data_IF_291630651392
#
_entry.id   IF_291630651392
#
_cell.length_a   1.000
_cell.length_b   1.000
_cell.length_c   1.000
_cell.angle_alpha   90.00
_cell.angle_beta   90.00
_cell.angle_gamma   90.00
#
_symmetry.space_group_name_H-M   'P 1'
#
loop_
_entity.id
_entity.type
_entity.pdbx_description
1 polymer ?
#
# COMPACT_ATOMS: atom_id res chain seq x y z
N UNK A 1 -22.10 12.51 -1.91
CA UNK A 1 -22.36 14.06 -2.22
C UNK A 1 -21.00 14.69 -1.97
N UNK A 2 -21.24 15.00 -0.84
CA UNK A 2 -20.33 16.18 0.56
C UNK A 2 -18.88 16.02 -0.07
N UNK A 3 -18.23 14.60 -0.08
CA UNK A 3 -16.67 14.56 -0.07
C UNK A 3 -16.62 14.93 -2.00
N UNK A 4 -17.40 14.62 -2.97
CA UNK A 4 -16.97 15.12 -4.52
C UNK A 4 -17.17 16.47 -4.43
N UNK A 5 -18.41 17.25 -3.92
CA UNK A 5 -18.20 18.41 -3.89
C UNK A 5 -17.53 19.23 -3.45
N UNK A 6 -16.24 18.58 -2.16
CA UNK A 6 -15.77 19.05 -1.55
C UNK A 6 -14.12 19.12 -2.07
N UNK A 7 -14.32 17.83 -2.69
CA UNK A 7 -12.63 17.67 -3.90
C UNK A 7 -12.67 18.49 -4.98
N UNK A 8 -14.34 18.54 -5.90
CA UNK A 8 -14.11 19.58 -6.84
C UNK A 8 -14.35 20.88 -6.78
N UNK A 9 -14.82 21.46 -5.30
CA UNK A 9 -14.84 23.09 -4.74
C UNK A 9 -12.94 23.06 -4.29
N UNK A 10 -11.77 22.09 -4.02
CA UNK A 10 -10.43 22.23 -4.29
C UNK A 10 -9.84 22.26 -5.40
N UNK A 11 -10.14 22.10 -5.95
CA UNK A 11 -9.70 22.29 -8.10
C UNK A 11 -10.30 23.43 -8.27
N UNK A 12 -11.02 23.70 -8.24
CA UNK A 12 -12.02 24.86 -8.37
C UNK A 12 -11.76 26.07 -7.64
N UNK A 13 -10.46 27.05 -7.68
CA UNK A 13 -9.80 27.88 -6.92
C UNK A 13 -9.93 29.19 -7.80
N UNK A 14 -10.07 30.12 -6.70
CA UNK A 14 -10.51 31.65 -7.59
C UNK A 14 -9.83 31.98 -8.71
N UNK A 15 -8.26 31.11 -8.58
CA UNK A 15 -7.26 31.45 -9.65
C UNK A 15 -7.54 30.34 -10.73
N UNK A 16 -8.08 29.66 -10.63
CA UNK A 16 -8.79 28.63 -11.87
C UNK A 16 -9.77 29.87 -12.53
N UNK A 17 -10.96 30.02 -12.02
CA UNK A 17 -11.84 31.08 -12.59
C UNK A 17 -11.42 32.48 -13.26
N UNK A 18 -10.36 33.43 -12.39
CA UNK A 18 -9.39 34.23 -13.47
C UNK A 18 -8.94 33.90 -14.37
N UNK A 19 -8.37 32.61 -14.53
CA UNK A 19 -8.13 32.28 -15.96
C UNK A 19 -8.72 32.15 -16.98
N UNK A 20 -9.95 30.82 -16.43
CA UNK A 20 -11.05 30.84 -17.35
C UNK A 20 -11.47 32.49 -18.22
N UNK A 21 -11.82 33.02 -17.08
CA UNK A 21 -12.43 34.55 -17.58
C UNK A 21 -10.87 34.92 -18.44
N UNK A 22 -10.13 35.25 -18.23
CA UNK A 22 -8.96 35.34 -19.10
C UNK A 22 -8.46 34.87 -20.17
N UNK A 23 -9.08 33.84 -20.48
CA UNK A 23 -9.11 32.46 -21.71
C UNK A 23 -9.90 32.82 -22.53
N UNK A 24 -10.94 33.45 -22.05
CA UNK A 24 -12.54 33.92 -22.98
C UNK A 24 -12.38 35.05 -23.76
N UNK A 25 -11.92 36.31 -22.85
CA UNK A 25 -11.86 37.19 -23.21
C UNK A 25 -10.72 37.33 -24.09
N UNK A 26 -9.71 36.64 -24.16
CA UNK A 26 -8.58 36.45 -24.94
C UNK A 26 -8.90 36.31 -26.16
N UNK A 27 -9.58 34.71 -26.05
CA UNK A 27 -10.37 34.19 -27.52
C UNK A 27 -11.06 35.37 -27.98
N UNK A 28 -12.16 36.07 -27.55
CA UNK A 28 -13.36 36.71 -28.16
C UNK A 28 -12.46 38.07 -28.83
N UNK A 29 -11.62 38.69 -27.79
CA UNK A 29 -10.63 39.62 -28.98
C UNK A 29 -10.02 39.15 -29.92
N UNK A 30 -8.74 38.32 -29.89
CA UNK A 30 -8.38 37.36 -30.61
C UNK A 30 -10.00 37.08 -32.11
N UNK A 31 -10.93 36.81 -32.19
CA UNK A 31 -11.99 36.28 -33.38
C UNK A 31 -12.40 38.07 -33.83
N UNK A 32 -12.77 39.10 -32.78
CA UNK A 32 -12.89 40.69 -33.45
C UNK A 32 -11.92 41.36 -34.44
N UNK A 33 -10.34 41.09 -33.74
CA UNK A 33 -9.45 41.28 -34.45
C UNK A 33 -8.52 40.18 -35.36
N UNK A 34 -9.63 39.71 -35.78
CA UNK A 34 -9.33 38.82 -37.05
C UNK A 34 -7.44 37.94 -36.59
N UNK A 35 -7.07 38.01 -34.97
CA UNK A 35 -5.74 37.47 -35.14
C UNK A 35 -5.85 35.63 -35.25
N UNK A 36 -5.46 35.30 -36.64
CA UNK A 36 -4.95 33.73 -36.48
C UNK A 36 -4.15 33.41 -36.30
N UNK A 37 -3.55 32.53 -35.75
CA UNK A 37 -2.38 31.59 -35.62
C UNK A 37 -2.27 29.94 -35.67
N UNK A 38 -1.56 29.68 -37.10
CA UNK A 38 -1.91 28.33 -37.26
C UNK A 38 -0.43 27.56 -36.33
N UNK A 39 -1.29 26.72 -35.51
CA UNK A 39 -0.47 26.04 -34.39
C UNK A 39 -0.55 24.76 -34.45
N UNK A 40 0.79 23.71 -34.68
CA UNK A 40 0.85 22.30 -35.05
C UNK A 40 -0.22 21.41 -34.11
N UNK A 41 -1.43 20.51 -34.58
CA UNK A 41 -1.85 20.29 -33.65
C UNK A 41 -1.18 19.07 -32.77
N UNK A 42 -0.11 18.44 -33.30
CA UNK A 42 1.24 17.46 -32.24
C UNK A 42 1.66 18.61 -31.08
N UNK A 43 1.93 19.62 -31.14
CA UNK A 43 2.23 20.67 -30.05
C UNK A 43 1.17 20.96 -28.73
N UNK A 44 -0.24 20.46 -29.06
CA UNK A 44 -1.46 20.37 -28.09
C UNK A 44 -1.50 19.20 -27.71
N UNK A 45 -1.20 18.01 -28.73
CA UNK A 45 -1.45 16.60 -28.27
C UNK A 45 -0.67 16.16 -27.21
N UNK A 46 0.47 16.49 -27.74
CA UNK A 46 1.66 16.05 -26.35
C UNK A 46 1.47 16.76 -25.06
N UNK A 47 1.52 18.00 -25.25
CA UNK A 47 0.65 18.66 -23.76
C UNK A 47 -0.02 18.30 -23.00
N UNK A 48 -1.18 17.29 -23.41
CA UNK A 48 -1.89 16.74 -22.71
C UNK A 48 -1.79 15.48 -22.59
N UNK A 49 -1.39 14.70 -23.78
CA UNK A 49 -1.14 13.15 -23.37
C UNK A 49 0.14 12.74 -22.23
N UNK A 50 1.25 13.60 -22.78
CA UNK A 50 2.31 13.51 -21.54
C UNK A 50 1.99 13.19 -20.32
N UNK A 51 1.31 14.44 -19.53
CA UNK A 51 1.12 13.84 -18.35
C UNK A 51 -0.06 13.06 -17.86
N UNK A 52 -0.54 12.92 -19.15
CA UNK A 52 -1.89 11.40 -18.64
C UNK A 52 -0.86 10.22 -18.38
N UNK A 53 0.26 10.45 -19.57
CA UNK A 53 0.78 8.81 -19.48
C UNK A 53 1.66 9.04 -17.94
N UNK A 54 2.82 9.72 -17.95
CA UNK A 54 2.73 9.95 -16.95
C UNK A 54 2.10 9.59 -15.19
N UNK A 55 0.84 10.22 -15.15
CA UNK A 55 -0.36 9.50 -14.37
C UNK A 55 -0.62 8.25 -14.38
N UNK A 56 -0.57 7.87 -15.61
CA UNK A 56 -1.48 6.51 -15.49
C UNK A 56 -0.11 5.34 -15.06
N UNK A 57 1.22 5.84 -15.53
CA UNK A 57 2.76 5.15 -14.97
C UNK A 57 2.48 5.31 -13.63
N UNK A 58 2.78 5.96 -13.25
CA UNK A 58 2.60 6.55 -11.82
C UNK A 58 2.07 5.11 -10.63
N UNK A 59 0.94 5.31 -11.24
CA UNK A 59 -0.46 4.77 -10.65
C UNK A 59 -0.24 3.17 -10.75
N UNK A 60 -0.06 2.86 -11.44
CA UNK A 60 0.98 1.30 -11.92
C UNK A 60 1.56 1.11 -11.08
N UNK A 61 2.88 1.73 -11.00
CA UNK A 61 3.90 1.97 -10.29
C UNK A 61 3.48 1.08 -8.76
N UNK A 62 2.79 2.09 -8.35
CA UNK A 62 2.14 2.23 -7.28
C UNK A 62 1.09 1.17 -6.71
N UNK A 63 0.30 0.37 -7.36
CA UNK A 63 -0.12 -0.67 -7.25
C UNK A 63 0.56 -2.05 -7.36
N UNK A 64 1.61 -2.02 -8.09
CA UNK A 64 2.65 -3.12 -7.87
C UNK A 64 3.46 -3.34 -7.49
N UNK A 65 3.82 -1.89 -6.52
CA UNK A 65 4.83 -2.37 -5.62
C UNK A 65 3.95 -3.11 -3.97
N UNK A 66 2.59 -2.01 -4.51
CA UNK A 66 2.05 -2.88 -2.94
C UNK A 66 1.72 -4.37 -3.36
N UNK A 67 1.60 -4.39 -4.24
CA UNK A 67 1.26 -6.54 -4.71
C UNK A 67 2.63 -6.86 -4.32
N UNK A 68 3.75 -6.51 -4.55
CA UNK A 68 4.66 -7.29 -4.64
C UNK A 68 5.00 -6.88 -2.43
N UNK A 69 4.68 -6.24 -2.17
CA UNK A 69 4.77 -5.76 -0.15
C UNK A 69 4.00 -6.79 -0.12
N UNK A 70 2.72 -7.49 -0.35
CA UNK A 70 1.90 -8.22 -0.22
C UNK A 70 2.39 -9.64 -0.37
N UNK A 71 2.83 -9.75 -1.38
CA UNK A 71 3.37 -11.01 -1.79
C UNK A 71 4.41 -11.39 -1.12
N UNK A 72 5.76 -10.51 -0.42
CA UNK A 72 6.29 -10.77 0.31
C UNK A 72 6.41 -11.34 1.87
N UNK A 73 5.37 -10.33 2.30
CA UNK A 73 4.42 -11.22 3.27
C UNK A 73 4.09 -12.20 3.59
N UNK A 74 3.54 -12.68 2.56
CA UNK A 74 2.49 -13.75 2.39
C UNK A 74 4.14 -14.94 2.12
N UNK A 75 4.69 -14.72 1.38
CA UNK A 75 5.96 -15.86 1.44
C UNK A 75 6.89 -16.04 2.15
N UNK A 76 6.82 -14.96 3.03
CA UNK A 76 7.72 -15.08 4.19
C UNK A 76 6.86 -15.80 5.62
N UNK A 77 5.17 -15.48 5.74
CA UNK A 77 4.17 -15.88 6.46
C UNK A 77 4.74 -18.08 6.14
N UNK A 78 4.16 -18.00 4.91
CA UNK A 78 4.28 -19.20 4.38
C UNK A 78 6.06 -20.09 4.82
N UNK A 79 6.79 -19.55 4.64
CA UNK A 79 7.56 -19.98 4.65
C UNK A 79 8.41 -20.41 6.44
N UNK A 80 7.37 -19.46 7.51
CA UNK A 80 7.77 -19.76 8.97
C UNK A 80 6.25 -20.70 9.13
N UNK A 81 5.57 -20.89 7.95
CA UNK A 81 4.15 -22.57 8.64
C UNK A 81 5.58 -23.22 8.04
N UNK A 82 6.18 -23.49 6.89
CA UNK A 82 6.93 -25.23 7.15
C UNK A 82 8.08 -25.48 7.77
N UNK A 83 8.54 -23.94 7.92
CA UNK A 83 9.54 -23.99 8.98
C UNK A 83 9.60 -24.78 9.99
N UNK A 84 7.73 -24.69 11.17
CA UNK A 84 7.09 -25.00 12.02
C UNK A 84 6.68 -26.29 11.65
N UNK A 85 6.17 -27.00 10.44
CA UNK A 85 5.88 -27.76 10.00
C UNK A 85 6.93 -29.11 9.85
N UNK A 86 8.43 -29.04 9.54
CA UNK A 86 9.15 -29.52 9.00
C UNK A 86 10.72 -29.45 9.56
N UNK A 87 10.46 -28.87 10.05
CA UNK A 87 12.16 -28.17 10.62
C UNK A 87 11.99 -29.24 12.36
N UNK A 88 10.88 -29.09 12.73
CA UNK A 88 10.94 -30.38 13.91
C UNK A 88 11.04 -31.58 13.81
N UNK A 89 12.45 -32.04 14.78
CA UNK A 89 12.22 -33.07 14.48
C UNK A 89 11.34 -33.97 15.73
N UNK A 90 10.70 -33.23 16.40
CA UNK A 90 8.96 -34.09 16.95
C UNK A 90 7.83 -33.65 15.81
N UNK A 91 7.13 -34.63 15.19
CA UNK A 91 6.02 -34.09 14.44
C UNK A 91 4.91 -34.33 15.73
N UNK A 92 4.67 -34.74 16.26
CA UNK A 92 3.92 -34.84 17.28
C UNK A 92 3.78 -33.38 18.13
N UNK A 93 3.71 -31.89 17.65
CA UNK A 93 3.47 -30.77 18.53
C UNK A 93 2.63 -29.79 17.35
N UNK A 94 1.87 -28.85 18.53
CA UNK A 94 0.94 -28.11 18.14
C UNK A 94 1.56 -26.69 17.35
N UNK A 95 2.70 -26.87 17.50
CA UNK A 95 3.14 -25.53 17.06
C UNK A 95 2.85 -25.15 15.14
N UNK A 96 2.89 -26.04 14.06
CA UNK A 96 2.26 -25.80 12.87
C UNK A 96 0.96 -25.16 13.09
N UNK A 97 -0.13 -25.68 13.39
CA UNK A 97 -1.28 -26.05 13.65
C UNK A 97 -1.77 -23.75 14.14
N UNK A 98 -0.49 -23.36 15.87
CA UNK A 98 -0.76 -22.37 16.01
C UNK A 98 -0.16 -21.41 15.43
N UNK A 99 0.78 -21.97 14.35
CA UNK A 99 1.33 -20.88 13.27
C UNK A 99 0.36 -20.31 12.50
N UNK A 100 -0.27 -21.42 11.85
CA UNK A 100 -1.30 -21.38 10.68
C UNK A 100 -2.59 -20.31 11.30
N UNK A 101 -2.79 -20.27 12.70
CA UNK A 101 -3.76 -19.73 13.37
C UNK A 101 -2.96 -18.02 13.39
N UNK A 102 -1.86 -17.72 14.11
CA UNK A 102 -1.17 -16.47 14.02
C UNK A 102 -1.37 -15.82 13.12
N UNK A 103 -1.09 -16.67 11.70
CA UNK A 103 -0.96 -16.10 10.12
C UNK A 103 -2.39 -15.79 9.74
N UNK A 104 -3.58 -16.51 9.81
CA UNK A 104 -4.94 -16.17 9.63
C UNK A 104 -5.03 -15.12 10.28
N UNK A 105 -5.04 -15.22 11.69
CA UNK A 105 -5.25 -13.73 11.91
C UNK A 105 -4.18 -12.77 11.45
N UNK A 106 -3.42 -12.59 11.51
CA UNK A 106 -2.90 -11.38 10.49
C UNK A 106 -3.38 -10.95 9.62
N UNK A 107 -4.00 -12.29 8.42
CA UNK A 107 -4.50 -12.11 7.30
C UNK A 107 -5.92 -10.86 7.64
N UNK A 108 -6.77 -11.52 8.52
CA UNK A 108 -7.33 -11.21 8.68
C UNK A 108 -7.73 -9.67 8.89
N UNK A 109 -6.88 -9.38 10.21
CA UNK A 109 -6.57 -8.23 10.83
C UNK A 109 -6.13 -7.27 9.50
N UNK A 110 -5.09 -7.53 8.68
CA UNK A 110 -4.61 -6.64 7.87
C UNK A 110 -5.69 -6.13 6.27
N UNK A 111 -6.52 -7.42 6.43
CA UNK A 111 -7.69 -6.85 5.88
C UNK A 111 -8.85 -6.15 6.24
N UNK A 112 -9.20 -6.15 7.32
CA UNK A 112 -9.83 -4.98 8.08
C UNK A 112 -9.19 -3.58 7.99
N UNK A 113 -7.68 -4.16 8.48
CA UNK A 113 -6.68 -2.36 8.41
C UNK A 113 -7.15 -1.80 6.84
N UNK A 114 -7.14 -2.28 5.88
CA UNK A 114 -7.22 -2.03 4.59
C UNK A 114 -8.72 -1.30 4.23
N UNK A 115 -9.95 -1.63 5.18
CA UNK A 115 -10.90 -1.38 4.99
C UNK A 115 -11.56 -0.29 5.49
N UNK A 116 -10.67 -0.07 6.20
CA UNK A 116 -11.38 1.06 7.37
C UNK A 116 -10.55 2.44 7.37
N UNK A 117 -11.28 3.48 7.01
CA UNK A 117 -11.03 4.68 6.57
C UNK A 117 -10.87 5.66 7.65
N UNK A 118 -10.96 5.08 9.28
CA UNK A 118 -11.24 5.74 10.31
C UNK A 118 -9.98 5.46 11.33
N UNK A 119 -9.28 6.68 11.68
CA UNK A 119 -7.62 6.91 12.57
C UNK A 119 -7.60 6.11 13.49
N UNK A 120 -8.82 6.68 14.61
CA UNK A 120 -8.96 5.76 15.98
C UNK A 120 -8.80 4.43 16.24
N UNK A 121 -9.67 3.53 14.71
CA UNK A 121 -9.16 2.45 14.86
C UNK A 121 -8.21 1.70 14.24
N UNK A 122 -7.19 2.31 13.23
CA UNK A 122 -6.09 1.71 12.88
C UNK A 122 -5.08 2.17 13.71
N UNK A 123 -5.00 3.01 14.32
CA UNK A 123 -3.76 3.23 15.49
C UNK A 123 -3.76 1.45 16.50
N UNK A 124 -5.09 0.69 16.51
CA UNK A 124 -5.50 0.01 17.49
C UNK A 124 -5.16 -1.26 16.85
N UNK A 125 -5.47 -1.20 15.59
CA UNK A 125 -5.43 -2.28 14.90
C UNK A 125 -4.36 -2.62 14.25
N UNK A 126 -3.16 -1.87 14.07
CA UNK A 126 -1.59 -1.81 14.16
C UNK A 126 -1.03 -1.86 15.52
N UNK A 127 -1.53 -1.69 16.57
CA UNK A 127 -0.93 -2.17 17.86
C UNK A 127 -1.28 -3.72 18.10
N UNK A 128 -2.62 -4.17 17.75
CA UNK A 128 -2.74 -5.90 17.62
C UNK A 128 -2.09 -6.20 16.59
N UNK A 129 -1.97 -5.42 15.48
CA UNK A 129 -0.35 -6.69 14.26
C UNK A 129 1.05 -6.74 15.15
N UNK A 130 1.35 -5.62 15.45
CA UNK A 130 2.65 -5.39 16.36
C UNK A 130 2.56 -7.06 17.52
N UNK A 131 1.08 -7.01 18.21
CA UNK A 131 0.82 -8.12 19.13
C UNK A 131 1.09 -9.51 18.86
N UNK A 132 0.52 -9.76 16.99
CA UNK A 132 0.51 -11.02 16.65
C UNK A 132 2.17 -11.11 15.84
N UNK A 133 2.65 -9.87 15.84
CA UNK A 133 4.35 -10.44 15.36
C UNK A 133 5.08 -10.95 16.53
N UNK A 134 4.41 -9.91 17.48
CA UNK A 134 5.63 -10.50 18.65
C UNK A 134 5.22 -12.17 19.24
N UNK A 135 4.33 -12.36 19.21
CA UNK A 135 3.58 -13.87 19.44
C UNK A 135 3.88 -15.05 18.61
N UNK A 136 4.31 -14.50 16.93
CA UNK A 136 5.09 -15.12 16.27
C UNK A 136 6.61 -15.42 16.62
N UNK A 137 7.07 -14.50 16.87
CA UNK A 137 8.56 -13.94 16.99
C UNK A 137 8.81 -15.36 18.68
N UNK A 138 8.10 -14.46 19.35
CA UNK A 138 8.17 -16.35 20.45
C UNK A 138 7.55 -17.61 20.09
N UNK A 139 6.79 -17.87 19.07
CA UNK A 139 6.69 -18.93 18.13
C UNK A 139 8.12 -19.15 17.77
N UNK A 140 9.20 -18.56 16.59
CA UNK A 140 10.06 -19.26 16.30
C UNK A 140 11.31 -19.62 17.01
N UNK A 141 11.44 -18.62 18.49
CA UNK A 141 11.98 -19.48 19.72
C UNK A 141 11.56 -21.18 20.42
N UNK A 142 10.00 -21.34 19.99
CA UNK A 142 9.80 -22.79 20.81
C UNK A 142 10.40 -23.54 19.92
N UNK A 143 10.69 -23.37 18.87
CA UNK A 143 11.83 -24.68 17.50
C UNK A 143 12.82 -24.70 18.52
N UNK A 144 13.51 -24.35 19.23
CA UNK A 144 14.56 -24.67 19.99
C UNK A 144 14.39 -26.23 20.67
N UNK A 145 13.07 -25.98 21.47
CA UNK A 145 12.83 -27.10 22.28
C UNK A 145 12.36 -28.54 21.55
N UNK A 146 11.99 -27.83 20.27
CA UNK A 146 11.07 -29.46 19.18
C UNK A 146 13.34 -29.85 18.62
N UNK A 147 14.16 -29.65 18.59
CA UNK A 147 15.69 -29.82 18.21
C UNK A 147 15.61 -28.67 16.70
N UNK A 148 15.31 -28.21 16.75
CA UNK A 148 15.60 -27.26 15.62
C UNK A 148 17.00 -26.36 16.12
N UNK A 149 17.87 -26.39 14.61
CA UNK A 149 19.40 -25.84 15.03
C UNK A 149 18.76 -24.26 15.51
N UNK A 150 20.12 -23.54 16.15
CA UNK A 150 20.12 -22.16 15.70
C UNK A 150 20.56 -21.81 14.84
N UNK A 151 21.16 -21.91 14.39
CA UNK A 151 21.00 -21.21 12.28
C UNK A 151 19.80 -20.96 11.46
N UNK A 152 18.93 -22.60 11.86
CA UNK A 152 17.63 -22.24 11.36
C UNK A 152 16.89 -21.44 12.27
N UNK A 153 16.58 -21.55 13.05
CA UNK A 153 15.81 -20.60 13.85
C UNK A 153 16.01 -19.34 13.21
N UNK A 154 17.32 -18.53 13.69
CA UNK A 154 17.81 -17.32 13.06
C UNK A 154 17.12 -17.26 11.89
N UNK A 155 16.87 -18.39 10.81
CA UNK A 155 16.43 -17.86 9.58
C UNK A 155 14.53 -17.88 9.46
N UNK A 156 14.32 -18.60 10.48
CA UNK A 156 12.88 -18.02 10.63
C UNK A 156 12.27 -16.84 11.54
N UNK A 157 13.55 -15.99 12.31
CA UNK A 157 13.45 -14.51 12.71
C UNK A 157 13.33 -13.82 11.54
N UNK A 158 14.37 -13.98 10.97
CA UNK A 158 14.98 -13.67 10.03
C UNK A 158 13.53 -13.36 9.00
N UNK A 159 12.36 -14.19 8.83
CA UNK A 159 11.03 -14.26 8.34
C UNK A 159 10.22 -13.44 8.56
N UNK A 160 9.98 -13.31 10.47
CA UNK A 160 9.72 -12.33 10.85
C UNK A 160 9.78 -11.12 10.70
N UNK A 161 11.39 -10.68 10.67
CA UNK A 161 11.28 -8.90 10.47
C UNK A 161 10.92 -8.87 9.12
N UNK A 162 11.29 -9.78 7.83
CA UNK A 162 10.91 -8.67 6.41
C UNK A 162 9.79 -8.86 6.78
N UNK A 163 8.90 -9.76 7.41
CA UNK A 163 7.26 -9.54 7.57
C UNK A 163 6.96 -8.17 7.92
N UNK A 164 7.40 -7.85 8.83
CA UNK A 164 7.34 -6.80 9.77
C UNK A 164 7.80 -5.36 8.57
N UNK A 165 8.53 -5.93 8.03
CA UNK A 165 9.16 -4.56 6.89
C UNK A 165 8.31 -4.37 6.11
N UNK A 166 7.66 -5.53 5.49
CA UNK A 166 6.69 -5.46 4.30
C UNK A 166 5.56 -4.75 4.94
N UNK A 167 5.31 -4.89 5.97
CA UNK A 167 3.83 -4.43 6.49
C UNK A 167 4.07 -3.30 6.85
N UNK A 168 4.65 -2.71 7.34
CA UNK A 168 5.48 -1.08 7.68
C UNK A 168 5.05 -0.24 5.69
N UNK A 169 5.71 -0.88 5.15
CA UNK A 169 5.51 -0.66 3.82
C UNK A 169 4.64 -0.47 2.97
N UNK A 170 3.66 -1.71 3.39
CA UNK A 170 2.07 -1.57 2.87
C UNK A 170 1.32 -0.37 3.41
N UNK A 171 1.65 -0.45 5.03
CA UNK A 171 0.96 0.82 5.74
C UNK A 171 1.08 2.37 4.61
N UNK A 172 2.53 2.55 4.62
CA UNK A 172 2.70 3.61 4.00
C UNK A 172 1.72 3.96 2.75
N UNK A 173 1.58 3.05 1.65
CA UNK A 173 0.63 3.38 0.82
C UNK A 173 -1.21 3.75 0.98
N UNK A 174 -1.74 2.96 2.46
CA UNK A 174 -2.83 3.25 2.73
C UNK A 174 -2.68 4.59 3.61
N UNK A 175 -1.59 5.29 4.06
CA UNK A 175 -1.82 6.18 5.17
C UNK A 175 -1.35 7.36 4.42
N UNK A 176 -0.80 7.52 2.94
CA UNK A 176 -0.22 8.45 1.95
C UNK A 176 -1.73 8.74 1.20
N UNK A 177 -2.44 7.83 1.16
CA UNK A 177 -3.96 7.87 0.17
C UNK A 177 -5.07 8.75 1.11
N UNK A 178 -4.85 9.06 2.38
CA UNK A 178 -5.93 9.57 3.39
C UNK A 178 -5.46 11.04 3.57
N UNK A 179 -4.05 11.65 3.15
CA UNK A 179 -3.73 13.37 3.33
C UNK A 179 -4.06 13.90 2.10
N UNK A 180 -4.04 12.79 0.65
CA UNK A 180 -4.72 14.31 -0.46
C UNK A 180 -6.29 13.85 -1.01
#
# INVERSE_FOLDING_TARGET
>A
MKRIIRSFSLIINYKTFIITALSVISTYACFKLGLTAKFPDMLVGVAIVFPVVFSIGSAYTRRETALQRFADFKGHAIAIYYATRDWSGNKDNDLPVRTKQIIFDMMKLMRDMFKTEHDPEWKQNEANMYQLFSRLSLMTNELRNYGVQSGEISRASQYVSKMIIAFDNMKLFTTTEHQL
#
